data_IF_348160634413
#
_entry.id   IF_348160634413
#
_cell.length_a   1.000
_cell.length_b   1.000
_cell.length_c   1.000
_cell.angle_alpha   90.00
_cell.angle_beta   90.00
_cell.angle_gamma   90.00
#
_symmetry.space_group_name_H-M   'P 1'
#
loop_
_entity.id
_entity.type
_entity.pdbx_description
1 polymer ?
#
# COMPACT_ATOMS: atom_id res chain seq x y z
N UNK A 1 34.31 -38.78 17.84
CA UNK A 1 34.45 -36.95 18.54
C UNK A 1 34.27 -36.20 17.33
N UNK A 2 34.86 -35.92 16.53
CA UNK A 2 35.23 -35.37 15.28
C UNK A 2 33.95 -35.20 14.36
N UNK A 3 33.15 -36.30 14.12
CA UNK A 3 32.35 -36.83 13.55
C UNK A 3 30.65 -36.01 14.10
N UNK A 4 30.87 -36.11 15.54
CA UNK A 4 29.59 -35.84 16.61
C UNK A 4 29.72 -34.24 16.55
N UNK A 5 31.09 -33.45 16.84
CA UNK A 5 31.00 -31.96 16.72
C UNK A 5 30.47 -31.29 15.26
N UNK A 6 30.88 -31.98 14.20
CA UNK A 6 30.26 -31.43 12.83
C UNK A 6 29.15 -31.91 12.66
N UNK A 7 28.07 -32.55 13.47
CA UNK A 7 26.78 -32.96 13.46
C UNK A 7 25.96 -31.49 14.15
N UNK A 8 26.66 -31.09 15.33
CA UNK A 8 26.45 -30.43 16.08
C UNK A 8 26.46 -28.58 15.55
N UNK A 9 27.70 -28.38 14.57
CA UNK A 9 27.90 -27.27 13.86
C UNK A 9 26.85 -27.28 12.62
N UNK A 10 26.68 -28.36 11.99
CA UNK A 10 25.87 -28.47 11.01
C UNK A 10 24.41 -28.19 11.35
N UNK A 11 23.38 -28.77 12.17
CA UNK A 11 22.31 -28.11 13.42
C UNK A 11 22.73 -27.01 13.58
N UNK A 12 23.75 -26.62 14.21
CA UNK A 12 23.70 -25.05 14.82
C UNK A 12 23.51 -24.00 13.47
N UNK A 13 23.80 -24.48 11.97
CA UNK A 13 24.22 -23.94 11.05
C UNK A 13 22.75 -23.82 10.36
N UNK A 14 21.52 -24.88 10.49
CA UNK A 14 20.57 -25.01 10.06
C UNK A 14 19.62 -24.08 10.90
N UNK A 15 20.06 -23.85 12.03
CA UNK A 15 19.05 -23.13 13.23
C UNK A 15 19.43 -21.44 12.67
N UNK A 16 20.28 -20.77 11.93
CA UNK A 16 20.95 -19.87 11.21
C UNK A 16 20.00 -19.62 9.70
N UNK A 17 19.13 -20.31 9.35
CA UNK A 17 18.12 -20.19 7.87
C UNK A 17 17.12 -20.03 7.81
N UNK A 18 16.72 -19.36 9.45
CA UNK A 18 15.61 -18.44 9.48
C UNK A 18 15.26 -17.36 8.49
N UNK A 19 15.22 -17.12 7.73
CA UNK A 19 14.51 -16.24 6.32
C UNK A 19 13.83 -15.17 7.28
N UNK A 20 14.55 -13.66 7.62
CA UNK A 20 13.40 -12.58 7.62
C UNK A 20 12.26 -12.54 6.67
N UNK A 21 11.23 -13.30 7.01
CA UNK A 21 10.17 -12.68 6.05
C UNK A 21 9.58 -11.77 6.61
N UNK A 22 9.01 -10.77 5.72
CA UNK A 22 7.89 -9.78 6.22
C UNK A 22 7.11 -10.14 6.69
N UNK A 23 6.84 -9.26 7.84
CA UNK A 23 5.22 -9.37 8.51
C UNK A 23 4.38 -9.34 7.28
N UNK A 24 3.33 -10.03 7.00
CA UNK A 24 2.02 -9.23 6.90
C UNK A 24 0.81 -9.00 7.28
N UNK A 25 0.16 -8.17 7.02
CA UNK A 25 -1.23 -7.04 7.57
C UNK A 25 -1.77 -7.60 6.71
N UNK A 26 -3.20 -7.42 6.82
CA UNK A 26 -4.81 -7.49 6.51
C UNK A 26 -5.68 -6.52 7.19
N UNK A 27 -6.71 -5.99 5.66
CA UNK A 27 -7.83 -5.63 6.51
C UNK A 27 -8.83 -6.06 6.95
N UNK A 28 -9.90 -5.68 7.69
CA UNK A 28 -11.01 -6.25 8.22
C UNK A 28 -11.79 -6.25 7.43
N UNK A 29 -12.37 -7.14 6.80
CA UNK A 29 -13.50 -7.35 5.65
C UNK A 29 -14.62 -6.33 6.26
N UNK A 30 -15.04 -6.98 7.64
CA UNK A 30 -16.58 -6.79 7.46
C UNK A 30 -16.40 -4.75 8.13
N UNK A 31 -15.40 -4.44 9.12
CA UNK A 31 -15.10 -2.97 8.92
C UNK A 31 -14.21 -2.09 7.78
N UNK A 32 -13.96 -2.94 6.63
CA UNK A 32 -13.97 -2.14 5.50
C UNK A 32 -15.12 -1.99 4.82
N UNK A 33 -16.31 -2.70 4.94
CA UNK A 33 -17.25 -2.90 4.03
C UNK A 33 -18.55 -1.79 4.99
N UNK A 34 -18.70 -2.06 6.10
CA UNK A 34 -19.48 -1.23 7.05
C UNK A 34 -18.75 0.31 7.22
N UNK A 35 -17.98 0.45 7.30
CA UNK A 35 -17.62 1.66 6.80
C UNK A 35 -16.92 2.49 5.72
N UNK A 36 -16.39 1.96 4.21
CA UNK A 36 -16.82 2.28 2.93
C UNK A 36 -17.97 3.46 2.62
N UNK A 37 -18.04 4.55 2.57
CA UNK A 37 -19.03 5.63 1.93
C UNK A 37 -18.90 5.74 0.81
N UNK A 38 -17.59 5.89 0.04
CA UNK A 38 -17.01 6.84 -1.07
C UNK A 38 -15.91 6.34 -1.57
N UNK A 39 -16.07 5.41 -2.52
CA UNK A 39 -14.49 5.01 -3.81
C UNK A 39 -14.16 6.11 -4.66
N UNK A 40 -13.19 7.10 -4.90
CA UNK A 40 -12.49 7.49 -6.03
C UNK A 40 -11.30 6.95 -6.83
N UNK A 41 -11.26 7.23 -7.67
CA UNK A 41 -9.49 7.00 -8.43
C UNK A 41 -9.01 8.74 -8.56
N UNK A 42 -8.28 8.74 -8.27
CA UNK A 42 -7.28 10.26 -8.78
C UNK A 42 -6.16 9.85 -9.59
N UNK A 43 -5.78 10.87 -10.52
CA UNK A 43 -3.63 11.08 -10.90
C UNK A 43 -3.42 11.75 -9.65
N UNK A 44 -2.51 11.41 -9.16
CA UNK A 44 -1.84 12.12 -7.77
C UNK A 44 -0.22 12.12 -8.58
N UNK A 45 -0.18 13.64 -8.49
CA UNK A 45 1.68 13.92 -8.73
C UNK A 45 1.90 14.07 -7.32
N UNK A 46 3.29 13.67 -7.40
CA UNK A 46 4.55 13.62 -6.73
C UNK A 46 6.18 14.06 -7.57
N UNK A 47 6.07 14.66 -7.20
CA UNK A 47 7.27 15.56 -8.19
C UNK A 47 8.74 15.26 -7.80
N UNK A 48 8.90 14.54 -6.52
CA UNK A 48 9.70 14.46 -5.31
C UNK A 48 9.35 13.33 -4.63
N UNK A 49 9.42 12.31 -5.12
CA UNK A 49 9.08 11.28 -4.55
C UNK A 49 10.37 10.72 -4.11
N UNK A 50 10.64 10.58 -2.22
CA UNK A 50 11.21 10.20 -1.16
C UNK A 50 10.67 8.78 -0.36
N UNK A 51 11.36 7.59 -0.18
CA UNK A 51 11.28 6.78 1.08
C UNK A 51 11.20 6.99 2.27
N UNK A 52 10.08 7.17 2.86
CA UNK A 52 10.28 7.55 4.33
C UNK A 52 10.38 6.38 5.20
N UNK A 53 11.14 6.61 6.18
CA UNK A 53 10.79 5.23 7.04
C UNK A 53 9.88 5.50 7.94
N UNK A 54 8.60 4.91 8.18
CA UNK A 54 7.44 4.72 8.85
C UNK A 54 7.80 5.21 10.44
N UNK A 55 8.17 4.58 11.16
CA UNK A 55 8.77 5.19 12.67
C UNK A 55 9.65 6.41 12.75
N UNK A 56 10.36 7.11 11.37
CA UNK A 56 10.72 7.94 11.86
C UNK A 56 9.84 9.95 11.97
N UNK A 57 10.66 10.52 11.67
CA UNK A 57 9.82 11.63 12.36
C UNK A 57 8.94 11.99 11.27
N UNK A 58 9.45 12.12 10.02
CA UNK A 58 8.91 12.96 8.76
C UNK A 58 7.71 11.36 8.75
N UNK A 59 6.54 12.08 8.24
CA UNK A 59 5.28 11.00 7.69
C UNK A 59 4.81 11.04 6.67
N UNK A 60 4.46 10.15 5.44
CA UNK A 60 3.81 10.18 4.37
C UNK A 60 2.66 11.85 4.53
N UNK A 61 1.79 12.24 3.40
CA UNK A 61 0.72 12.81 3.69
C UNK A 61 0.08 12.97 2.29
N UNK A 62 -1.41 13.37 2.50
CA UNK A 62 -2.22 12.96 1.08
C UNK A 62 -2.46 14.73 0.93
N UNK A 63 -1.77 15.16 -0.27
CA UNK A 63 -2.50 17.10 -0.52
C UNK A 63 -3.64 16.70 -1.52
N UNK A 64 -4.45 17.27 -0.98
CA UNK A 64 -5.55 17.51 -2.21
C UNK A 64 -5.76 18.69 -3.29
N UNK A 65 -4.46 18.93 -3.14
CA UNK A 65 -4.79 20.35 -4.48
C UNK A 65 -3.01 19.25 -5.15
N UNK A 66 -2.53 18.09 -5.32
CA UNK A 66 -2.12 17.06 -6.20
C UNK A 66 -2.78 16.26 -6.48
N UNK A 67 -3.76 16.02 -6.25
CA UNK A 67 -4.62 14.90 -6.47
C UNK A 67 -5.87 15.42 -7.33
N UNK A 68 -6.17 14.62 -9.01
CA UNK A 68 -6.59 15.05 -9.72
C UNK A 68 -7.84 13.72 -9.80
N UNK A 69 -9.35 14.27 -9.55
CA UNK A 69 -10.51 13.09 -9.44
C UNK A 69 -10.68 12.69 -11.17
N UNK A 70 -10.56 11.44 -11.18
CA UNK A 70 -10.80 10.89 -12.22
C UNK A 70 -12.28 10.33 -12.68
N UNK A 71 -12.34 9.16 -11.69
CA UNK A 71 -13.64 9.11 -11.34
C UNK A 71 -14.04 8.38 -9.62
N UNK A 72 -15.63 8.66 -9.68
CA UNK A 72 -15.67 8.18 -8.56
C UNK A 72 -17.25 6.64 -8.92
N UNK A 73 -16.66 5.81 -8.26
CA UNK A 73 -17.35 4.09 -8.07
C UNK A 73 -18.64 4.31 -7.89
N UNK A 74 -19.67 3.87 -8.75
CA UNK A 74 -20.83 3.53 -8.16
C UNK A 74 -20.80 3.02 -6.98
N UNK A 75 -21.48 3.03 -6.00
CA UNK A 75 -21.95 1.89 -4.79
C UNK A 75 -22.29 0.44 -5.64
N UNK A 76 -23.58 0.24 -6.28
CA UNK A 76 -23.57 -1.19 -6.75
C UNK A 76 -21.99 -1.66 -7.34
N UNK A 77 -20.94 -1.25 -7.41
CA UNK A 77 -19.68 -2.07 -7.64
C UNK A 77 -18.78 -1.97 -6.63
N UNK A 78 -19.49 -1.49 -5.22
CA UNK A 78 -18.41 -1.69 -4.21
C UNK A 78 -17.86 -2.86 -3.86
N UNK A 79 -18.83 -3.56 -3.55
CA UNK A 79 -18.18 -5.39 -3.02
C UNK A 79 -17.55 -5.94 -3.99
N UNK A 80 -17.82 -5.65 -5.07
CA UNK A 80 -16.42 -6.06 -5.72
C UNK A 80 -14.83 -5.56 -5.70
N UNK A 81 -14.64 -4.32 -5.31
CA UNK A 81 -13.61 -3.74 -5.33
C UNK A 81 -13.00 -3.82 -3.43
N UNK A 82 -13.98 -4.15 -2.72
CA UNK A 82 -13.78 -3.96 -1.58
C UNK A 82 -13.31 -5.79 -1.25
N UNK A 83 -14.20 -6.87 -1.93
CA UNK A 83 -13.84 -8.04 -1.63
C UNK A 83 -12.19 -8.13 -2.02
N UNK A 84 -11.66 -7.33 -3.16
CA UNK A 84 -9.95 -7.51 -3.44
C UNK A 84 -9.51 -7.11 -2.49
N UNK A 85 -9.97 -5.81 -2.29
CA UNK A 85 -9.03 -5.06 -1.30
C UNK A 85 -8.59 -6.19 0.25
N UNK A 86 -9.83 -6.09 0.83
CA UNK A 86 -9.76 -7.08 1.69
C UNK A 86 -9.42 -8.46 1.72
N UNK A 87 -8.88 -9.24 0.90
CA UNK A 87 -8.32 -10.41 0.27
C UNK A 87 -6.87 -10.11 -0.01
N UNK A 88 -6.47 -9.05 0.02
CA UNK A 88 -4.94 -8.64 -0.56
C UNK A 88 -3.84 -9.13 0.81
N UNK A 89 -2.92 -9.29 0.79
CA UNK A 89 -1.86 -9.50 1.80
C UNK A 89 -0.87 -8.20 1.59
N UNK A 90 -0.97 -7.08 2.78
CA UNK A 90 0.08 -6.68 2.76
C UNK A 90 1.60 -6.23 3.11
N UNK A 91 2.50 -6.28 2.69
CA UNK A 91 3.48 -6.61 3.26
C UNK A 91 4.29 -5.77 3.86
N UNK A 92 4.69 -5.75 5.27
CA UNK A 92 5.29 -4.94 6.10
C UNK A 92 6.60 -4.42 5.94
N UNK A 93 7.52 -3.58 5.18
CA UNK A 93 8.35 -3.42 4.90
C UNK A 93 9.06 -2.08 6.17
N UNK A 94 8.47 -1.65 6.69
CA UNK A 94 8.50 -0.27 7.68
C UNK A 94 9.33 1.07 6.85
N UNK A 95 8.77 1.07 5.66
CA UNK A 95 8.84 2.43 5.10
C UNK A 95 7.15 2.78 4.07
N UNK A 96 7.32 4.01 3.49
CA UNK A 96 6.41 4.52 2.83
C UNK A 96 6.67 5.54 1.73
N UNK A 97 6.14 5.80 0.69
CA UNK A 97 6.52 7.11 -0.17
C UNK A 97 5.77 8.35 0.74
N UNK A 98 6.43 9.48 0.87
CA UNK A 98 6.22 10.81 1.27
C UNK A 98 4.91 10.83 0.88
N UNK A 99 4.63 10.73 -0.61
CA UNK A 99 3.24 11.35 -0.61
C UNK A 99 2.71 10.04 -1.58
N UNK A 100 1.23 9.64 -1.73
CA UNK A 100 0.97 8.79 -3.21
C UNK A 100 1.50 8.99 -4.81
N UNK A 101 1.52 8.76 -5.30
CA UNK A 101 2.08 8.69 -7.19
C UNK A 101 1.39 7.94 -7.96
N UNK A 102 0.59 8.75 -9.14
CA UNK A 102 -0.08 7.79 -10.44
C UNK A 102 -1.59 7.56 -9.72
N UNK A 103 -1.92 6.60 -10.28
CA UNK A 103 -3.36 6.00 -10.19
C UNK A 103 -3.29 5.71 -8.87
N UNK A 104 -4.18 6.14 -7.69
CA UNK A 104 -4.51 6.15 -6.66
C UNK A 104 -5.40 6.35 -6.09
N UNK A 105 -6.46 5.15 -5.58
CA UNK A 105 -7.34 4.88 -5.28
C UNK A 105 -7.68 5.83 -4.17
N UNK A 106 -8.75 5.70 -3.50
CA UNK A 106 -9.45 6.15 -2.32
C UNK A 106 -10.31 6.02 -2.09
N UNK A 107 -10.55 4.96 -0.39
CA UNK A 107 -11.73 4.75 0.56
C UNK A 107 -12.02 5.80 1.35
N UNK A 108 -12.74 6.24 1.13
CA UNK A 108 -13.70 7.36 2.08
C UNK A 108 -14.00 6.65 3.37
N UNK A 109 -14.16 6.79 4.47
CA UNK A 109 -15.05 6.00 5.52
C UNK A 109 -15.35 7.06 6.35
N UNK A 110 -16.80 6.42 6.61
CA UNK A 110 -17.21 6.72 7.77
C UNK A 110 -17.11 7.94 8.85
N UNK A 111 -15.84 7.42 9.43
CA UNK A 111 -15.15 8.07 10.52
C UNK A 111 -14.24 9.27 9.73
N UNK A 112 -14.40 9.69 8.82
CA UNK A 112 -13.66 10.48 8.05
C UNK A 112 -11.99 10.10 7.96
N UNK A 113 -11.75 9.49 8.09
CA UNK A 113 -10.49 9.02 7.48
C UNK A 113 -10.65 8.55 6.04
N UNK A 114 -9.42 8.12 5.31
CA UNK A 114 -9.20 7.67 4.04
C UNK A 114 -8.12 6.18 4.08
N UNK A 115 -8.40 5.66 3.61
CA UNK A 115 -7.63 4.07 3.08
C UNK A 115 -7.18 4.55 1.71
N UNK A 116 -5.87 5.10 1.57
CA UNK A 116 -5.18 5.38 0.37
C UNK A 116 -4.28 4.05 -0.26
N UNK A 117 -4.78 3.89 -1.21
CA UNK A 117 -4.21 2.70 -1.99
C UNK A 117 -3.21 2.95 -3.47
N UNK A 118 -1.86 2.81 -3.53
CA UNK A 118 -1.55 3.59 -5.33
C UNK A 118 -0.08 2.70 -5.30
N UNK A 119 -0.14 2.69 -6.30
CA UNK A 119 1.46 1.23 -6.81
C UNK A 119 1.93 2.15 -8.31
N UNK A 120 3.73 2.29 -8.10
CA UNK A 120 3.97 3.80 -9.09
C UNK A 120 5.24 3.17 -9.24
N UNK A 121 5.83 3.27 -9.90
CA UNK A 121 7.57 2.58 -10.67
C UNK A 121 8.00 4.77 -10.33
N UNK A 122 8.68 5.18 -10.16
CA UNK A 122 9.70 6.09 -10.28
C UNK A 122 11.39 6.15 -9.69
N UNK A 123 11.94 6.86 -10.33
CA UNK A 123 13.35 6.96 -10.66
C UNK A 123 13.71 7.84 -9.78
N UNK A 124 14.91 7.57 -8.39
CA UNK A 124 15.48 8.64 -7.40
C UNK A 124 16.16 9.47 -8.73
N UNK A 125 17.24 10.24 -8.02
CA UNK A 125 18.01 11.61 -8.10
C UNK A 125 19.74 10.70 -8.57
N UNK A 126 19.44 9.39 -8.57
CA UNK A 126 20.78 8.83 -9.00
C UNK A 126 20.14 8.18 -10.05
N UNK A 127 19.37 8.28 -10.48
CA UNK A 127 18.84 7.08 -11.80
C UNK A 127 18.53 6.30 -11.57
N UNK A 128 18.08 5.71 -10.46
CA UNK A 128 17.95 4.21 -9.51
C UNK A 128 16.17 4.22 -10.10
N UNK A 129 15.65 3.39 -10.52
CA UNK A 129 13.94 3.11 -10.99
C UNK A 129 13.74 1.81 -9.20
N UNK A 130 13.03 2.19 -8.93
CA UNK A 130 11.92 1.65 -7.82
C UNK A 130 10.67 1.44 -8.77
N UNK A 131 10.14 0.68 -8.00
CA UNK A 131 8.70 -0.36 -7.97
C UNK A 131 8.08 -0.25 -7.02
N UNK A 132 7.38 0.65 -6.04
CA UNK A 132 6.73 0.50 -5.00
C UNK A 132 5.29 0.76 -4.91
N UNK A 133 4.50 0.52 -4.26
CA UNK A 133 3.30 1.04 -3.76
C UNK A 133 2.81 0.59 -2.53
N UNK A 134 1.76 1.25 -2.13
CA UNK A 134 1.67 1.43 -0.13
C UNK A 134 0.28 1.63 -0.31
N UNK A 135 -0.10 1.25 0.77
CA UNK A 135 -1.71 1.09 1.36
C UNK A 135 -1.50 2.11 3.26
N UNK A 136 -2.34 3.14 2.63
CA UNK A 136 -1.79 4.40 4.06
C UNK A 136 -3.40 4.70 4.25
N UNK A 137 -3.16 4.84 5.89
CA UNK A 137 -4.99 5.55 6.25
C UNK A 137 -4.23 6.99 6.61
N UNK A 138 -5.43 8.13 6.22
CA UNK A 138 -4.98 9.68 6.47
C UNK A 138 -6.25 9.89 7.26
N UNK A 139 -5.96 10.71 8.03
CA UNK A 139 -7.83 11.91 8.49
C UNK A 139 -8.17 12.49 7.07
N UNK A 140 -9.55 13.10 7.31
CA UNK A 140 -9.78 14.08 6.56
C UNK A 140 -9.14 14.99 5.57
N UNK A 141 -7.86 15.23 6.25
CA UNK A 141 -7.52 16.21 6.26
C UNK A 141 -5.85 16.10 5.75
N UNK A 142 -5.72 14.82 5.30
CA UNK A 142 -4.65 13.81 4.66
C UNK A 142 -3.39 14.01 5.64
N UNK A 143 -3.52 13.78 6.56
CA UNK A 143 -2.58 14.12 7.99
C UNK A 143 -2.99 12.18 8.14
N UNK A 144 -1.41 11.70 7.81
CA UNK A 144 -1.14 10.17 8.20
C UNK A 144 -1.47 9.66 9.55
N UNK A 145 -2.01 8.85 9.44
CA UNK A 145 -2.65 7.84 10.41
C UNK A 145 -1.83 6.57 10.83
N UNK A 146 -2.14 5.62 9.92
CA UNK A 146 -1.06 4.51 9.89
C UNK A 146 -0.57 4.09 8.85
N UNK A 147 0.10 2.87 8.61
CA UNK A 147 0.57 2.50 7.62
C UNK A 147 -0.12 1.26 7.10
N UNK A 148 -0.62 0.46 6.49
CA UNK A 148 -1.49 -1.06 6.22
C UNK A 148 -0.26 -1.58 5.92
N UNK A 149 0.39 -1.60 5.02
CA UNK A 149 1.78 -2.11 4.16
C UNK A 149 1.46 -1.76 2.44
N UNK A 150 2.69 -2.37 2.64
CA UNK A 150 2.78 -2.59 0.71
C UNK A 150 1.73 -3.01 -0.23
N UNK A 151 1.32 -2.48 -1.76
CA UNK A 151 0.69 -3.11 -2.15
C UNK A 151 1.82 -3.27 -3.44
N UNK A 152 1.80 -3.72 -4.33
CA UNK A 152 2.27 -4.42 -5.92
C UNK A 152 2.03 -2.74 -6.72
N UNK A 153 3.21 -2.81 -6.91
CA UNK A 153 3.78 -1.46 -8.08
C UNK A 153 2.92 -1.38 -8.88
N UNK A 154 1.88 -2.35 -9.59
CA UNK A 154 0.95 -2.21 -10.71
C UNK A 154 -0.52 -1.94 -10.09
N UNK A 155 -0.76 -1.82 -8.88
CA UNK A 155 -2.00 -1.60 -8.17
C UNK A 155 -2.87 -0.58 -9.18
N UNK A 156 -2.17 0.34 -8.92
CA UNK A 156 -3.36 1.27 -9.60
C UNK A 156 -4.05 1.05 -11.14
N UNK A 157 -2.74 0.73 -11.52
CA UNK A 157 -3.08 0.26 -13.65
C UNK A 157 -4.57 -0.57 -12.88
N UNK A 158 -3.86 -1.69 -12.21
CA UNK A 158 -4.97 -3.05 -12.18
C UNK A 158 -6.51 -2.57 -11.84
N UNK A 159 -6.02 -1.93 -10.94
CA UNK A 159 -7.50 -1.34 -10.36
C UNK A 159 -8.30 -0.52 -11.10
N UNK A 160 -7.72 0.54 -11.99
CA UNK A 160 -7.81 1.55 -13.46
C UNK A 160 -9.00 0.40 -14.35
N UNK A 161 -7.53 -0.48 -14.75
CA UNK A 161 -8.36 -1.20 -15.66
C UNK A 161 -9.79 -2.66 -15.37
N UNK A 162 -9.48 -2.93 -14.08
CA UNK A 162 -10.52 -3.85 -13.62
C UNK A 162 -11.88 -3.13 -13.37
N UNK A 163 -12.31 -1.91 -12.54
CA UNK A 163 -13.42 -1.07 -12.06
C UNK A 163 -13.84 0.00 -12.53
N UNK A 164 -12.96 0.75 -12.99
CA UNK A 164 -13.09 2.19 -13.91
C UNK A 164 -12.89 2.45 -15.18
N UNK A 165 -12.51 1.36 -15.99
CA UNK A 165 -12.55 1.17 -17.64
C UNK A 165 -14.16 0.97 -17.92
N UNK A 166 -14.98 1.28 -18.22
CA UNK A 166 -16.02 1.10 -18.86
C UNK A 166 -15.60 0.01 -20.26
N UNK A 167 -15.99 -0.69 -20.49
CA UNK A 167 -15.66 -2.10 -21.56
C UNK A 167 -15.81 -0.76 -22.89
N UNK A 168 -14.95 -0.65 -23.82
CA UNK A 168 -15.38 0.66 -24.79
C UNK A 168 -16.61 0.40 -25.75
#
# INVERSE_FOLDING_TARGET
MKKVLSFICVLCCLLLLVGCDPGTNHIDRDELFANTVKIELYDYKNEDPELLRINGKEKPRFDFNKATLIATLDESDFENILNDIAEDEYLVFGTALNEPMGKTLVLHQSNGNMIVLFGCTYTDDNNKTFYYGDCNVFDSEGVFVENVGDVGHLFGDMIESKYFQATP
#
